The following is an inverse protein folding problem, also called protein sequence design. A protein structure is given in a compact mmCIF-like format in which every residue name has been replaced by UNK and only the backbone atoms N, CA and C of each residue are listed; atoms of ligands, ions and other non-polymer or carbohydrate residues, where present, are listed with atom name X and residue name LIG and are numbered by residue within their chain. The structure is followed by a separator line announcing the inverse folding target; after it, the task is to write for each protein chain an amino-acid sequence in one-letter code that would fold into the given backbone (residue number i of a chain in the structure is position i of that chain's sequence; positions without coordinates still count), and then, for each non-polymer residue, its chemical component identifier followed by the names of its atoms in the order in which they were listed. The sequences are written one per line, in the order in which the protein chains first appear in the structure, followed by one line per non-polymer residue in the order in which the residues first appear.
data_IF_798046676246
#
_entry.id   IF_798046676246
#
_cell.length_a   1.000
_cell.length_b   1.000
_cell.length_c   1.000
_cell.angle_alpha   90.00
_cell.angle_beta   90.00
_cell.angle_gamma   90.00
#
_symmetry.space_group_name_H-M   'P 1'
#
loop_
_entity.id
_entity.type
_entity.pdbx_description
1 polymer ?
#
# COMPACT_ATOMS: atom_id res chain seq x y z
N UNK A 1 -12.23 -0.61 -42.75
CA UNK A 1 -12.38 0.34 -42.05
C UNK A 1 -11.39 0.16 -40.85
N UNK A 2 -10.49 1.52 -41.13
CA UNK A 2 -9.25 1.17 -40.20
C UNK A 2 -9.59 2.28 -39.05
N UNK A 3 -9.74 2.03 -38.10
CA UNK A 3 -9.89 2.20 -36.53
C UNK A 3 -8.35 3.00 -36.17
N UNK A 4 -8.26 4.44 -36.49
CA UNK A 4 -7.37 4.79 -35.56
C UNK A 4 -7.55 4.40 -33.97
N UNK A 5 -6.76 4.07 -33.26
CA UNK A 5 -6.38 4.13 -32.06
C UNK A 5 -5.82 5.01 -31.69
N UNK A 6 -6.52 5.78 -31.08
CA UNK A 6 -5.62 6.90 -30.55
C UNK A 6 -4.80 6.84 -29.16
N UNK A 7 -3.76 6.50 -29.75
CA UNK A 7 -3.22 6.34 -28.66
C UNK A 7 -2.31 8.16 -27.91
N UNK A 8 -3.21 8.19 -27.06
CA UNK A 8 -3.09 9.17 -25.77
C UNK A 8 -1.78 9.01 -25.29
N UNK A 9 -0.47 9.34 -25.92
CA UNK A 9 0.71 9.44 -25.02
C UNK A 9 0.46 10.36 -24.12
N UNK A 10 0.08 10.34 -23.18
CA UNK A 10 1.02 11.34 -21.74
C UNK A 10 1.74 11.56 -22.00
N UNK A 11 1.97 12.87 -22.09
CA UNK A 11 3.92 13.53 -22.78
C UNK A 11 4.10 14.01 -21.47
N UNK A 12 5.31 12.72 -20.70
CA UNK A 12 6.24 13.33 -20.05
C UNK A 12 6.18 13.63 -18.06
N UNK A 13 5.52 13.09 -17.97
CA UNK A 13 5.47 12.80 -16.45
C UNK A 13 5.78 11.51 -15.75
N UNK A 14 6.31 11.16 -15.07
CA UNK A 14 7.07 9.65 -14.48
C UNK A 14 5.81 9.34 -13.57
N UNK A 15 4.77 8.26 -14.02
CA UNK A 15 3.68 7.63 -13.44
C UNK A 15 3.93 7.80 -12.14
N UNK A 16 2.98 8.04 -10.82
CA UNK A 16 3.16 7.81 -9.34
C UNK A 16 3.57 6.46 -8.83
N UNK A 17 4.33 6.36 -8.10
CA UNK A 17 4.46 5.26 -7.73
C UNK A 17 4.03 4.42 -6.22
N UNK A 18 2.98 3.77 -5.90
CA UNK A 18 1.94 3.51 -4.93
C UNK A 18 2.87 2.07 -4.55
N UNK A 19 2.91 2.36 -3.24
CA UNK A 19 3.40 1.15 -2.44
C UNK A 19 2.84 0.69 -1.15
N UNK A 20 1.73 -0.46 -1.32
CA UNK A 20 1.17 -1.03 -0.77
C UNK A 20 1.95 -2.18 0.43
N UNK A 21 2.07 -1.59 1.81
CA UNK A 21 2.97 -2.72 3.04
C UNK A 21 1.66 -3.47 3.29
N UNK A 22 1.96 -4.83 2.93
CA UNK A 22 0.72 -5.71 3.12
C UNK A 22 0.25 -6.47 2.10
N UNK A 23 0.26 -7.81 1.60
CA UNK A 23 -0.14 -7.61 0.34
C UNK A 23 -1.30 -9.03 0.83
N UNK A 24 -2.23 -9.15 2.00
CA UNK A 24 -3.15 -9.51 2.69
C UNK A 24 -4.15 -9.30 1.52
N UNK A 25 -5.59 -9.99 2.06
CA UNK A 25 -6.72 -8.90 1.24
C UNK A 25 -6.91 -7.78 1.10
N UNK A 26 -6.54 -7.32 2.13
CA UNK A 26 -6.90 -5.83 1.91
C UNK A 26 -6.09 -4.83 0.63
N UNK A 27 -4.38 -5.52 1.30
CA UNK A 27 -3.29 -5.22 -0.01
C UNK A 27 -3.20 -5.24 -1.06
N UNK A 28 -3.79 -7.06 -1.57
CA UNK A 28 -4.43 -7.21 -3.19
C UNK A 28 -5.34 -6.50 -3.73
N UNK A 29 -6.16 -6.27 -3.13
CA UNK A 29 -7.18 -5.72 -3.56
C UNK A 29 -6.92 -4.03 -4.11
N UNK A 30 -6.69 -3.22 -2.51
CA UNK A 30 -6.13 -2.37 -3.30
C UNK A 30 -5.13 -2.26 -4.62
N UNK A 31 -4.10 -2.84 -4.45
CA UNK A 31 -3.68 -2.73 -5.51
C UNK A 31 -4.09 -3.16 -6.92
N UNK A 32 -5.16 -3.77 -7.16
CA UNK A 32 -6.16 -4.01 -8.19
C UNK A 32 -6.67 -2.83 -8.76
N UNK A 33 -7.43 -2.42 -7.31
CA UNK A 33 -8.23 -1.28 -7.88
C UNK A 33 -7.47 0.37 -8.14
N UNK A 34 -5.86 0.37 -7.36
CA UNK A 34 -5.43 1.55 -7.96
C UNK A 34 -4.46 1.29 -9.41
N UNK A 35 -4.56 0.10 -9.74
CA UNK A 35 -4.39 -0.52 -11.51
C UNK A 35 -5.74 0.04 -12.30
N UNK A 36 -6.58 -0.48 -11.85
CA UNK A 36 -8.09 -0.41 -12.65
C UNK A 36 -8.56 1.09 -12.83
N UNK A 37 -8.20 2.46 -11.57
CA UNK A 37 -8.13 3.46 -12.00
C UNK A 37 -7.11 4.33 -12.35
N UNK A 38 -5.92 3.37 -12.88
CA UNK A 38 -4.67 3.97 -13.40
C UNK A 38 -3.92 5.27 -12.80
N UNK A 39 -4.10 4.92 -11.27
CA UNK A 39 -3.36 5.95 -10.24
C UNK A 39 -2.02 6.08 -10.16
N UNK A 40 -1.38 4.85 -10.72
CA UNK A 40 0.08 4.78 -10.48
C UNK A 40 0.63 3.42 -10.57
N UNK A 41 1.82 3.23 -10.55
CA UNK A 41 2.79 1.99 -10.73
C UNK A 41 2.64 1.80 -9.29
N UNK A 42 2.59 0.13 -8.98
CA UNK A 42 2.09 -0.76 -7.49
C UNK A 42 3.29 -1.25 -7.08
N UNK A 43 3.93 -1.25 -6.22
CA UNK A 43 4.78 -2.28 -5.41
C UNK A 43 3.65 -2.55 -4.04
N UNK A 44 3.82 -4.06 -4.33
CA UNK A 44 3.30 -4.80 -3.28
C UNK A 44 4.62 -5.28 -2.75
N UNK A 45 4.41 -4.96 -1.07
CA UNK A 45 5.69 -5.66 -0.22
C UNK A 45 4.61 -6.30 0.73
N UNK A 46 5.53 -7.50 1.02
CA UNK A 46 5.32 -8.24 2.49
C UNK A 46 6.52 -9.12 2.70
N UNK A 47 6.31 -9.90 4.05
CA UNK A 47 7.09 -10.06 4.48
C UNK A 47 7.38 -11.91 4.01
N UNK A 48 5.82 -11.96 3.44
CA UNK A 48 6.19 -13.94 3.24
C UNK A 48 6.01 -13.65 2.12
N UNK A 49 7.21 -14.72 2.04
CA UNK A 49 7.76 -14.88 0.45
C UNK A 49 6.58 -15.57 -0.26
N UNK A 50 6.60 -15.20 -2.24
CA UNK A 50 5.86 -15.68 -3.31
C UNK A 50 4.67 -15.28 -2.60
N UNK A 51 3.78 -14.54 -1.68
CA UNK A 51 2.54 -13.35 -1.63
C UNK A 51 2.62 -12.16 -2.58
N UNK A 52 3.26 -11.69 -2.13
CA UNK A 52 2.99 -10.23 -3.00
C UNK A 52 3.72 -10.59 -4.32
N UNK A 53 4.44 -11.62 -4.89
CA UNK A 53 5.08 -12.15 -6.00
C UNK A 53 3.45 -12.22 -6.90
N UNK A 54 2.95 -13.61 -6.15
CA UNK A 54 1.73 -14.57 -6.79
C UNK A 54 0.93 -13.26 -7.23
N UNK A 55 0.19 -11.98 -6.41
CA UNK A 55 -0.99 -11.36 -6.41
C UNK A 55 -0.41 -10.31 -7.13
N UNK A 56 0.69 -9.86 -7.51
CA UNK A 56 1.16 -8.81 -8.60
C UNK A 56 1.35 -9.38 -9.67
N UNK A 57 1.48 -10.82 -10.58
CA UNK A 57 1.37 -11.69 -11.33
C UNK A 57 -0.07 -12.00 -11.25
N UNK A 58 -0.84 -11.90 -10.87
CA UNK A 58 -2.29 -12.12 -11.03
C UNK A 58 -2.76 -11.11 -11.75
N UNK A 59 -2.58 -9.79 -10.89
CA UNK A 59 -2.84 -8.89 -11.48
C UNK A 59 -2.30 -8.48 -12.96
N UNK A 60 -0.86 -8.51 -13.16
CA UNK A 60 -0.58 -8.43 -14.29
C UNK A 60 -1.08 -9.14 -15.25
N UNK A 61 -1.13 -10.51 -15.19
CA UNK A 61 -2.50 -11.38 -16.00
C UNK A 61 -3.63 -10.87 -16.85
N UNK A 62 -4.40 -9.75 -15.34
CA UNK A 62 -5.45 -9.42 -15.87
C UNK A 62 -5.66 -8.31 -16.77
N UNK A 63 -4.19 -7.57 -16.38
CA UNK A 63 -4.61 -6.08 -17.16
C UNK A 63 -4.69 -6.23 -18.82
N UNK A 64 -4.28 -7.09 -19.46
CA UNK A 64 -4.67 -6.94 -20.51
C UNK A 64 -6.19 -6.81 -21.19
N UNK A 65 -6.80 -7.80 -20.32
CA UNK A 65 -8.43 -7.48 -20.12
C UNK A 65 -8.83 -6.83 -20.13
N UNK A 66 -8.25 -6.01 -19.25
CA UNK A 66 -9.18 -4.63 -18.78
C UNK A 66 -8.12 -2.71 -19.69
N UNK A 67 -7.21 -3.81 -20.38
CA UNK A 67 -7.02 -2.67 -21.21
C UNK A 67 -5.51 -1.44 -20.27
N UNK A 68 -5.07 -2.17 -19.43
CA UNK A 68 -4.65 -1.32 -18.58
C UNK A 68 -2.95 -1.76 -18.54
N UNK A 69 -1.95 -0.10 -18.15
CA UNK A 69 -1.09 -0.63 -18.65
C UNK A 69 0.36 -0.52 -17.14
N UNK A 70 -0.51 -0.24 -16.02
CA UNK A 70 0.29 0.06 -14.82
C UNK A 70 0.95 -1.23 -14.20
N UNK A 71 2.41 -0.72 -13.87
CA UNK A 71 3.36 -1.65 -13.69
C UNK A 71 2.82 -2.57 -12.25
N UNK A 72 3.49 -3.38 -12.17
CA UNK A 72 3.00 -4.55 -10.60
C UNK A 72 4.11 -5.06 -10.49
N UNK A 73 5.16 -4.86 -9.05
CA UNK A 73 6.16 -5.60 -8.83
C UNK A 73 5.52 -6.05 -6.80
N UNK A 74 5.90 -7.26 -7.21
CA UNK A 74 5.63 -7.94 -5.53
C UNK A 74 7.68 -8.16 -4.85
N UNK A 75 7.52 -8.04 -3.95
CA UNK A 75 8.47 -7.88 -3.16
C UNK A 75 8.47 -7.96 -2.01
N UNK A 76 9.41 -8.83 -1.60
CA UNK A 76 10.28 -8.93 0.34
C UNK A 76 10.92 -8.25 0.64
N UNK A 77 11.72 -6.84 0.18
CA UNK A 77 12.65 -6.16 0.61
C UNK A 77 11.95 -4.45 0.56
N UNK A 78 12.21 -3.86 1.28
CA UNK A 78 11.75 -2.19 1.28
C UNK A 78 12.76 -1.63 0.18
N UNK A 79 13.47 -1.86 -0.22
CA UNK A 79 14.30 -1.59 -1.66
C UNK A 79 13.39 -1.50 -2.71
N UNK A 80 12.25 -2.06 -3.06
CA UNK A 80 11.41 -2.22 -4.09
C UNK A 80 10.34 -0.89 -3.87
N UNK A 81 9.98 -0.17 -2.51
CA UNK A 81 8.97 0.59 -2.33
C UNK A 81 10.47 1.94 -2.93
N UNK A 82 11.40 2.19 -2.62
CA UNK A 82 12.04 3.06 -2.71
C UNK A 82 11.48 4.19 -3.93
N UNK A 83 11.56 5.24 -3.09
CA UNK A 83 10.59 6.55 -4.46
C UNK A 83 9.53 6.93 -4.38
N UNK A 84 8.93 5.54 -3.49
CA UNK A 84 7.16 5.86 -3.67
C UNK A 84 6.84 7.52 -3.20
N UNK A 85 5.73 7.45 -3.91
CA UNK A 85 5.21 9.36 -3.89
C UNK A 85 3.88 8.53 -2.27
N UNK A 86 3.22 7.78 -2.63
CA UNK A 86 2.49 6.99 -1.52
C UNK A 86 2.54 5.63 -0.97
N UNK A 87 2.65 5.30 0.14
CA UNK A 87 2.40 4.55 0.52
C UNK A 87 1.09 3.89 1.76
N UNK A 88 0.56 2.81 1.50
CA UNK A 88 -0.48 2.53 2.20
C UNK A 88 -0.31 1.41 2.71
N UNK A 89 -0.29 1.16 4.38
CA UNK A 89 -0.19 0.49 5.26
C UNK A 89 -1.11 -0.49 5.52
N UNK A 90 -1.13 -1.77 5.16
CA UNK A 90 -2.00 -2.65 5.82
C UNK A 90 -1.90 -3.99 6.59
N UNK A 91 -0.15 -3.81 6.41
CA UNK A 91 0.71 -4.70 7.74
C UNK A 91 0.01 -4.63 8.69
N UNK A 92 -0.30 -6.00 9.33
CA UNK A 92 -0.41 -6.31 11.27
C UNK A 92 -1.28 -7.12 11.15
N UNK A 93 -1.49 -8.15 12.31
CA UNK A 93 -2.01 -9.00 12.71
C UNK A 93 -3.80 -8.71 12.58
N UNK A 94 -4.47 -9.11 12.39
CA UNK A 94 -6.12 -9.34 12.80
C UNK A 94 -6.36 -9.63 14.29
N UNK A 95 -7.22 -8.86 15.03
CA UNK A 95 -7.35 -9.91 16.52
C UNK A 95 -7.53 -11.23 16.45
N UNK A 96 -6.81 -11.91 17.05
CA UNK A 96 -7.36 -13.20 17.23
C UNK A 96 -8.53 -14.19 18.16
N UNK A 97 -9.15 -15.13 18.33
CA UNK A 97 -10.36 -15.36 19.49
C UNK A 97 -9.39 -15.30 20.89
N UNK A 98 -9.35 -15.00 21.77
CA UNK A 98 -8.62 -14.81 23.41
C UNK A 98 -7.69 -13.29 23.13
N UNK A 99 -7.61 -12.86 22.08
CA UNK A 99 -6.74 -11.74 22.21
C UNK A 99 -7.18 -10.73 22.86
N UNK A 100 -6.65 -10.62 23.91
CA UNK A 100 -6.96 -8.53 23.99
C UNK A 100 -6.85 -7.20 23.71
N UNK A 101 -7.14 -5.99 23.87
CA UNK A 101 -6.86 -4.84 22.59
C UNK A 101 -5.41 -4.65 22.82
N UNK A 102 -5.13 -4.78 24.38
CA UNK A 102 -3.55 -4.62 24.57
C UNK A 102 -2.23 -5.67 23.93
N UNK A 103 -2.99 -6.91 23.63
CA UNK A 103 -2.22 -7.59 22.83
C UNK A 103 -2.30 -7.20 21.68
N UNK A 104 -2.95 -6.92 20.98
CA UNK A 104 -2.95 -6.48 19.51
C UNK A 104 -2.20 -4.93 19.31
N UNK A 105 -2.15 -4.29 20.16
CA UNK A 105 -1.59 -3.16 20.39
C UNK A 105 0.03 -3.41 20.22
N UNK A 106 0.30 -4.39 21.43
CA UNK A 106 1.87 -4.96 21.76
C UNK A 106 2.38 -5.09 20.32
N UNK A 107 1.82 -6.54 19.94
CA UNK A 107 2.14 -7.07 18.36
C UNK A 107 2.14 -5.65 17.49
N UNK A 108 1.42 -5.13 16.83
CA UNK A 108 0.91 -4.15 15.82
C UNK A 108 1.98 -2.87 15.81
N UNK A 109 2.92 -2.50 17.36
CA UNK A 109 3.22 -1.78 17.29
C UNK A 109 4.75 -2.03 17.27
N UNK A 110 5.28 -3.17 16.76
CA UNK A 110 6.43 -4.07 16.50
C UNK A 110 6.44 -3.83 15.19
N UNK A 111 5.00 -4.30 14.94
CA UNK A 111 5.19 -4.09 13.04
C UNK A 111 5.30 -2.81 12.50
N UNK A 112 4.57 -1.48 12.94
CA UNK A 112 4.51 -0.21 13.06
C UNK A 112 5.78 0.02 13.14
N UNK A 113 6.60 -0.11 13.86
CA UNK A 113 8.25 0.43 13.97
C UNK A 113 8.58 -0.08 12.85
N UNK A 114 8.98 -1.46 12.47
CA UNK A 114 9.56 -2.15 11.56
C UNK A 114 9.11 -1.52 9.79
N UNK A 115 8.17 -1.00 10.21
CA UNK A 115 7.18 -0.22 8.50
C UNK A 115 7.90 0.86 8.36
N UNK A 116 8.00 1.69 9.56
CA UNK A 116 8.31 2.48 9.72
C UNK A 116 9.60 2.97 9.07
N UNK A 117 10.32 2.47 9.90
CA UNK A 117 11.82 2.40 9.58
C UNK A 117 12.49 1.68 8.00
N UNK A 118 11.56 0.97 7.13
CA UNK A 118 11.60 0.92 6.08
C UNK A 118 10.57 1.91 5.50
N UNK A 119 10.21 2.46 5.86
CA UNK A 119 9.60 3.97 5.04
C UNK A 119 10.69 5.17 4.96
N UNK A 120 11.09 5.37 6.17
CA UNK A 120 12.32 5.89 6.40
C UNK A 120 13.85 5.78 5.24
N UNK A 121 14.08 4.74 5.25
CA UNK A 121 15.33 4.55 4.95
C UNK A 121 14.89 4.79 3.21
N UNK A 122 13.59 4.16 3.07
CA UNK A 122 13.24 4.27 1.32
C UNK A 122 12.45 5.24 0.65
N UNK A 123 11.49 5.61 1.51
CA UNK A 123 11.13 7.10 0.94
C UNK A 123 10.78 7.78 1.48
N UNK A 124 11.25 8.86 2.59
CA UNK A 124 11.04 9.76 3.18
C UNK A 124 10.15 10.52 2.76
N UNK A 125 10.09 10.87 1.81
CA UNK A 125 9.28 12.17 0.72
C UNK A 125 7.85 11.68 0.73
N UNK A 126 7.41 10.26 1.02
CA UNK A 126 6.21 9.64 0.42
C UNK A 126 4.98 10.30 1.36
N UNK A 127 3.42 10.19 0.86
CA UNK A 127 2.52 10.41 1.78
C UNK A 127 2.06 8.85 2.44
N UNK A 128 1.61 8.90 3.52
CA UNK A 128 1.36 7.47 3.98
C UNK A 128 0.30 7.31 4.89
N UNK A 129 -0.72 6.81 4.23
CA UNK A 129 -2.07 6.04 4.22
C UNK A 129 -1.81 5.05 5.66
N UNK A 130 -1.81 4.97 6.72
CA UNK A 130 -2.40 3.57 7.75
C UNK A 130 -3.83 3.18 7.58
N UNK A 131 -3.88 2.02 7.51
CA UNK A 131 -5.10 1.42 7.91
C UNK A 131 -4.82 0.40 8.72
N UNK A 132 -4.14 0.01 9.67
CA UNK A 132 -4.36 -1.21 10.58
C UNK A 132 -4.19 -0.60 11.43
N UNK A 133 -5.37 -1.71 12.34
CA UNK A 133 -5.80 -1.33 13.72
C UNK A 133 -4.87 -2.04 14.70
N UNK A 134 -4.93 -1.44 15.78
CA UNK A 134 -5.92 -0.57 16.23
C UNK A 134 -5.38 1.02 16.03
N UNK A 135 -6.64 1.57 14.70
CA UNK A 135 -5.91 2.81 13.91
C UNK A 135 -5.12 3.98 14.26
N UNK A 136 -5.80 4.98 15.57
CA UNK A 136 -5.39 6.06 16.22
C UNK A 136 -3.76 5.27 16.78
N UNK A 137 -3.48 4.51 17.14
CA UNK A 137 -2.55 3.62 17.97
C UNK A 137 -1.49 3.94 16.89
N UNK A 138 -1.68 3.36 16.37
CA UNK A 138 -1.10 2.47 14.88
C UNK A 138 -0.42 3.93 13.97
N UNK A 139 -1.53 4.63 13.58
CA UNK A 139 -0.76 5.97 12.91
C UNK A 139 -0.01 6.74 13.82
N UNK A 140 -0.06 6.93 15.37
CA UNK A 140 1.07 7.55 15.51
C UNK A 140 2.24 7.10 15.94
N UNK A 141 2.28 5.26 16.19
CA UNK A 141 3.38 4.79 16.03
C UNK A 141 4.33 4.69 14.55
N UNK A 142 3.57 4.94 13.87
CA UNK A 142 4.47 4.86 12.00
C UNK A 142 4.50 6.02 11.85
N UNK A 143 3.98 7.43 12.16
CA UNK A 143 4.12 8.62 12.54
C UNK A 143 5.82 8.84 13.03
N UNK A 144 5.87 8.31 14.70
CA UNK A 144 7.18 8.63 15.01
C UNK A 144 8.17 7.87 14.81
N UNK A 145 7.68 6.44 14.21
CA UNK A 145 8.81 4.94 13.64
C UNK A 145 9.58 5.84 12.35
N UNK A 146 8.44 6.54 11.25
CA UNK A 146 9.28 6.89 10.17
C UNK A 146 9.86 8.62 10.13
N UNK A 147 9.59 9.00 10.97
CA UNK A 147 10.26 10.20 11.36
C UNK A 147 9.58 11.57 9.99
N UNK A 148 8.69 10.79 9.70
CA UNK A 148 7.71 11.82 8.73
C UNK A 148 6.88 12.97 8.99
N UNK A 149 6.63 14.10 8.69
CA UNK A 149 5.92 15.35 9.28
C UNK A 149 4.28 14.82 9.52
N UNK A 150 3.33 15.65 10.41
CA UNK A 150 2.01 15.55 10.74
C UNK A 150 1.24 15.35 9.71
N UNK A 151 2.04 16.27 8.78
CA UNK A 151 0.66 16.12 7.55
C UNK A 151 1.08 15.23 5.93
N UNK A 152 1.94 14.33 6.53
CA UNK A 152 2.27 13.20 5.93
C UNK A 152 1.95 11.79 6.00
N UNK A 153 1.53 11.81 7.41
CA UNK A 153 1.11 10.84 7.47
C UNK A 153 -0.64 10.44 8.34
N UNK A 154 -1.17 9.74 7.77
CA UNK A 154 -3.19 9.93 7.81
C UNK A 154 -2.92 8.48 8.23
N UNK A 155 -4.54 8.28 8.87
CA UNK A 155 -5.33 7.20 9.15
C UNK A 155 -6.71 6.94 8.26
N UNK A 156 -6.70 6.17 7.82
CA UNK A 156 -8.22 5.53 6.77
C UNK A 156 -9.07 5.30 8.02
N UNK A 157 -10.34 6.11 8.29
CA UNK A 157 -10.88 5.72 9.08
C UNK A 157 -12.70 5.88 8.71
N UNK A 158 -12.83 7.44 9.07
CA UNK A 158 -13.41 8.13 8.99
C UNK A 158 -14.72 8.08 7.53
N UNK A 159 -14.00 8.22 6.24
CA UNK A 159 -14.73 7.95 5.27
C UNK A 159 -15.43 6.26 4.93
N UNK A 160 -15.06 5.18 5.69
CA UNK A 160 -15.18 4.38 5.41
C UNK A 160 -16.75 4.12 6.50
N UNK A 161 -16.41 4.90 7.54
CA UNK A 161 -17.54 4.84 8.54
C UNK A 161 -18.91 5.95 8.25
N UNK A 162 -18.42 6.95 7.82
CA UNK A 162 -19.45 7.87 6.53
C UNK A 162 -19.92 6.88 5.58
N UNK A 163 -19.52 6.00 5.00
CA UNK A 163 -19.88 5.18 3.88
C UNK A 163 -20.97 4.49 3.82
N UNK A 164 -20.79 3.91 5.37
CA UNK A 164 -22.00 3.00 5.94
C UNK A 164 -23.08 3.59 6.52
N UNK A 165 -22.68 4.73 6.88
CA UNK A 165 -23.86 5.75 7.33
C UNK A 165 -25.41 5.66 6.40
#
# INVERSE_FOLDING_TARGET
IKGTILSGRHSGMARKKIALIGAGNIGGTLAHLAGLKELGDVVLFDIVKGIPQGKALDIVQSSPVSGLDAKYLGANSYRAIRGADVVIVTAGIPRKPGMSRDDLVSVNTGVMEAVGAGIKANCPKAFVICITNPLDAMVLVLKEASGLPHNKVVGMAGILDSARF
#
